data_IF_011497050630
#
_entry.id   IF_011497050630
#
_cell.length_a   1.000
_cell.length_b   1.000
_cell.length_c   1.000
_cell.angle_alpha   90.00
_cell.angle_beta   90.00
_cell.angle_gamma   90.00
#
_symmetry.space_group_name_H-M   'P 1'
#
loop_
_entity.id
_entity.type
_entity.pdbx_description
1 polymer ?
#
# COMPACT_ATOMS: atom_id res chain seq x y z
N UNK A 1 23.84 -46.65 76.66
CA UNK A 1 25.02 -46.62 77.72
C UNK A 1 25.26 -44.75 77.80
N UNK A 2 25.20 -44.48 79.33
CA UNK A 2 25.35 -42.97 79.60
C UNK A 2 24.32 -41.93 78.68
N UNK A 3 23.42 -41.49 79.12
CA UNK A 3 23.34 -40.13 80.38
C UNK A 3 24.49 -38.99 80.20
N UNK A 4 22.98 -37.69 80.51
CA UNK A 4 23.44 -36.60 80.78
C UNK A 4 23.78 -35.17 79.82
N UNK A 5 23.06 -34.17 80.23
CA UNK A 5 22.44 -33.60 80.87
C UNK A 5 22.77 -31.90 80.32
N UNK A 6 21.48 -31.27 80.25
CA UNK A 6 21.23 -29.73 81.27
C UNK A 6 21.25 -28.42 80.36
N UNK A 7 20.62 -27.78 79.75
CA UNK A 7 20.73 -26.23 80.37
C UNK A 7 21.34 -25.18 79.98
N UNK A 8 20.44 -24.27 79.57
CA UNK A 8 20.91 -22.93 79.29
C UNK A 8 20.31 -21.98 78.18
N UNK A 9 19.40 -21.22 77.81
CA UNK A 9 19.35 -20.24 78.57
C UNK A 9 19.64 -19.12 77.52
N UNK A 10 18.53 -18.25 77.47
CA UNK A 10 18.29 -16.83 77.49
C UNK A 10 19.00 -15.89 76.04
N UNK A 11 18.10 -15.46 74.80
CA UNK A 11 18.26 -14.57 74.04
C UNK A 11 17.82 -13.86 73.18
N UNK A 12 16.09 -13.55 73.65
CA UNK A 12 15.49 -13.40 72.71
C UNK A 12 15.52 -11.55 72.40
N UNK A 13 16.07 -11.72 71.54
CA UNK A 13 16.58 -10.35 70.63
C UNK A 13 15.17 -9.75 69.72
N UNK A 14 14.38 -9.36 70.20
CA UNK A 14 13.46 -8.91 69.54
C UNK A 14 13.71 -7.68 68.38
N UNK A 15 14.45 -8.08 67.34
CA UNK A 15 14.39 -7.37 66.07
C UNK A 15 13.04 -6.56 65.46
N UNK A 16 12.51 -5.20 66.44
CA UNK A 16 11.80 -5.02 65.90
C UNK A 16 11.84 -4.64 63.94
N UNK A 17 10.51 -5.05 63.41
CA UNK A 17 10.92 -5.12 62.02
C UNK A 17 10.77 -3.73 61.84
N UNK A 18 11.57 -3.22 60.93
CA UNK A 18 11.77 -2.03 60.53
C UNK A 18 10.66 -1.89 59.44
N UNK A 19 9.46 -0.87 59.88
CA UNK A 19 8.43 -0.74 59.13
C UNK A 19 8.45 -0.09 57.17
N UNK A 20 9.22 -1.06 56.66
CA UNK A 20 9.47 -0.39 55.05
C UNK A 20 8.07 0.48 54.62
N UNK A 21 8.34 1.48 55.11
CA UNK A 21 7.20 2.77 54.40
C UNK A 21 7.43 2.76 53.01
N UNK A 22 6.68 1.99 51.99
CA UNK A 22 6.37 1.86 50.59
C UNK A 22 5.50 3.33 50.63
N UNK A 23 6.03 3.93 51.04
CA UNK A 23 4.77 5.81 50.46
C UNK A 23 5.70 5.88 48.92
N UNK A 24 4.36 5.07 48.54
CA UNK A 24 3.97 5.48 47.05
C UNK A 24 4.80 6.39 46.21
N UNK A 25 5.47 5.54 45.16
CA UNK A 25 5.72 6.26 43.83
C UNK A 25 4.60 5.42 43.18
N UNK A 26 3.02 6.25 43.12
CA UNK A 26 2.60 5.52 42.26
C UNK A 26 2.94 7.13 40.98
N UNK A 27 3.16 5.81 39.84
CA UNK A 27 3.52 6.76 38.37
C UNK A 27 2.36 7.71 38.07
N UNK A 28 3.07 9.15 37.83
CA UNK A 28 2.17 10.50 37.72
C UNK A 28 1.67 11.03 36.53
N UNK A 29 1.87 9.86 35.82
CA UNK A 29 1.26 9.44 34.06
C UNK A 29 0.24 8.73 33.91
N UNK A 30 -0.76 8.88 34.38
CA UNK A 30 -2.44 8.90 33.90
C UNK A 30 -2.27 9.13 32.16
N UNK A 31 -1.91 9.02 31.52
CA UNK A 31 -2.00 9.41 30.20
C UNK A 31 -3.53 8.83 29.78
N UNK A 32 -4.66 10.23 29.67
CA UNK A 32 -6.01 9.67 29.95
C UNK A 32 -6.09 8.50 29.09
N UNK A 33 -6.97 7.63 29.30
CA UNK A 33 -7.10 6.25 27.89
C UNK A 33 -7.68 6.96 26.95
N UNK A 34 -8.53 8.19 26.82
CA UNK A 34 -8.90 8.72 25.57
C UNK A 34 -7.93 9.21 24.62
N UNK A 35 -7.09 9.84 24.96
CA UNK A 35 -5.69 10.22 24.09
C UNK A 35 -5.42 9.01 23.27
N UNK A 36 -4.74 7.59 23.99
CA UNK A 36 -4.09 6.53 23.71
C UNK A 36 -5.64 5.73 22.85
N UNK A 37 -6.84 5.87 22.73
CA UNK A 37 -7.66 5.62 22.00
C UNK A 37 -7.89 6.23 20.60
N UNK A 38 -7.94 7.52 20.96
CA UNK A 38 -7.60 8.51 19.78
C UNK A 38 -6.68 8.48 18.51
N UNK A 39 -5.41 8.30 19.36
CA UNK A 39 -3.92 7.91 18.94
C UNK A 39 -4.08 6.50 17.78
N UNK A 40 -4.50 5.48 18.47
CA UNK A 40 -4.96 4.29 18.03
C UNK A 40 -6.30 4.37 17.13
N UNK A 41 -6.88 4.92 16.98
CA UNK A 41 -8.23 4.87 15.67
C UNK A 41 -7.09 6.09 14.73
N UNK A 42 -6.46 6.87 14.95
CA UNK A 42 -6.25 7.77 13.94
C UNK A 42 -4.90 7.25 13.11
N UNK A 43 -3.82 5.94 13.97
CA UNK A 43 -3.22 5.81 13.35
C UNK A 43 -3.48 4.05 12.75
N UNK A 44 -4.66 3.71 13.09
CA UNK A 44 -5.69 2.62 12.56
C UNK A 44 -6.13 2.92 11.13
N UNK A 45 -6.79 4.08 11.07
CA UNK A 45 -7.61 5.10 9.83
C UNK A 45 -6.25 5.12 9.09
N UNK A 46 -5.31 5.74 9.20
CA UNK A 46 -4.21 6.33 8.43
C UNK A 46 -3.60 4.84 8.01
N UNK A 47 -3.35 3.59 8.70
CA UNK A 47 -3.00 2.06 8.53
C UNK A 47 -3.69 1.44 7.14
N UNK A 48 -5.07 1.41 7.41
CA UNK A 48 -6.16 1.04 6.41
C UNK A 48 -6.26 1.60 5.67
N UNK A 49 -6.51 2.74 5.48
CA UNK A 49 -7.30 3.68 4.84
C UNK A 49 -6.70 5.03 3.85
N UNK A 50 -5.58 5.05 4.33
CA UNK A 50 -4.57 6.03 3.97
C UNK A 50 -3.02 5.52 3.45
N UNK A 51 -2.79 4.74 3.15
CA UNK A 51 -1.44 4.26 3.38
C UNK A 51 -0.25 5.35 2.74
N UNK A 52 -0.35 6.68 3.19
CA UNK A 52 0.76 7.33 2.94
C UNK A 52 2.44 7.42 3.62
N UNK A 53 2.08 6.66 4.81
CA UNK A 53 3.41 5.90 4.90
C UNK A 53 4.42 4.68 4.84
N UNK A 54 3.76 4.10 3.17
CA UNK A 54 4.05 3.62 2.67
C UNK A 54 4.62 4.26 1.14
N UNK A 55 3.96 5.70 0.77
CA UNK A 55 4.89 6.39 -0.22
C UNK A 55 6.24 6.50 -0.05
N UNK A 56 6.21 6.40 -1.43
CA UNK A 56 8.16 6.59 -1.95
C UNK A 56 8.33 7.75 -2.56
N UNK A 57 9.16 8.68 -2.22
CA UNK A 57 9.47 9.85 -2.67
C UNK A 57 10.02 9.68 -4.35
N UNK A 58 9.40 9.78 -5.41
CA UNK A 58 9.23 9.78 -6.65
C UNK A 58 10.14 11.00 -7.03
N UNK A 59 10.99 11.90 -6.58
CA UNK A 59 11.88 13.16 -6.92
C UNK A 59 12.72 12.12 -7.09
N UNK A 60 13.60 10.83 -6.92
CA UNK A 60 14.31 10.53 -6.98
C UNK A 60 14.34 9.53 -8.04
N UNK A 61 13.40 9.16 -8.78
CA UNK A 61 13.33 8.06 -9.84
C UNK A 61 13.42 8.58 -11.07
N UNK A 62 14.33 7.28 -11.60
CA UNK A 62 15.02 7.25 -12.87
C UNK A 62 13.62 7.28 -13.86
N UNK A 63 12.93 6.30 -14.00
CA UNK A 63 12.14 5.35 -14.96
C UNK A 63 11.08 5.20 -13.92
N UNK A 64 10.66 5.20 -12.85
CA UNK A 64 9.24 5.03 -12.30
C UNK A 64 8.61 6.31 -12.05
N UNK A 65 7.54 6.99 -12.41
CA UNK A 65 6.73 7.68 -11.87
C UNK A 65 5.83 7.29 -11.08
N UNK A 66 5.33 8.49 -10.79
CA UNK A 66 3.87 8.73 -9.61
C UNK A 66 2.82 9.00 -10.56
N UNK A 67 1.91 8.35 -10.99
CA UNK A 67 0.58 9.03 -11.74
C UNK A 67 -0.37 9.80 -11.16
N UNK A 68 -0.84 10.46 -11.65
CA UNK A 68 -1.50 11.11 -10.87
C UNK A 68 -2.60 11.92 -12.49
N UNK A 69 -4.02 11.24 -12.06
CA UNK A 69 -5.00 11.36 -12.84
C UNK A 69 -6.41 12.32 -11.96
N UNK A 70 -7.08 13.10 -12.73
CA UNK A 70 -8.49 13.75 -12.43
C UNK A 70 -9.24 12.34 -12.10
N UNK A 71 -9.05 11.19 -13.24
CA UNK A 71 -10.23 9.74 -12.74
C UNK A 71 -10.00 8.93 -12.08
N UNK A 72 -7.91 8.78 -11.87
CA UNK A 72 -7.52 7.91 -11.22
C UNK A 72 -6.98 7.99 -9.96
N UNK A 73 -7.28 6.75 -8.66
CA UNK A 73 -6.25 7.17 -7.72
C UNK A 73 -6.50 5.67 -6.83
N UNK A 74 -5.25 5.70 -6.25
CA UNK A 74 -4.89 4.55 -5.77
C UNK A 74 -6.06 4.52 -4.44
N UNK A 75 -7.17 3.17 -4.48
CA UNK A 75 -6.98 1.99 -3.25
C UNK A 75 -6.78 2.15 -1.98
N UNK A 76 -7.56 2.67 -1.18
CA UNK A 76 -6.68 3.04 0.41
C UNK A 76 -5.53 3.94 0.10
N UNK A 77 -5.67 5.07 -0.40
CA UNK A 77 -4.81 6.23 -0.88
C UNK A 77 -3.46 5.43 -0.95
N UNK A 78 -3.48 3.91 -1.60
CA UNK A 78 -1.80 3.22 -2.37
C UNK A 78 -1.46 4.67 -3.08
N UNK A 79 -0.24 4.57 -3.65
CA UNK A 79 0.57 5.21 -4.84
C UNK A 79 0.56 4.29 -6.04
N UNK A 80 0.00 5.26 -6.67
CA UNK A 80 0.07 4.36 -8.09
C UNK A 80 1.44 4.88 -8.76
N UNK A 81 2.10 3.41 -8.86
CA UNK A 81 3.43 3.71 -9.26
C UNK A 81 3.52 3.08 -10.86
N UNK A 82 4.00 4.05 -11.71
CA UNK A 82 4.25 3.17 -13.18
C UNK A 82 5.18 3.89 -14.14
N UNK A 83 6.16 2.62 -15.10
CA UNK A 83 7.28 3.36 -15.54
C UNK A 83 6.85 4.27 -16.45
N UNK A 84 7.62 5.31 -16.55
CA UNK A 84 7.57 6.81 -17.78
C UNK A 84 6.95 6.47 -18.97
N UNK A 85 7.47 5.03 -19.58
CA UNK A 85 6.88 4.60 -21.32
C UNK A 85 5.67 4.24 -21.05
N UNK A 86 5.06 3.52 -19.74
CA UNK A 86 3.52 3.82 -19.52
C UNK A 86 2.59 4.84 -19.35
N UNK A 87 3.41 6.23 -18.72
CA UNK A 87 2.81 7.48 -18.60
C UNK A 87 1.44 7.66 -19.47
N UNK A 88 1.94 7.85 -20.81
CA UNK A 88 1.27 7.70 -21.58
C UNK A 88 -0.23 7.04 -21.89
N UNK A 89 0.36 5.95 -22.10
CA UNK A 89 -0.90 4.76 -21.95
C UNK A 89 -1.64 5.00 -20.63
N UNK A 90 -1.44 5.24 -19.41
CA UNK A 90 -2.00 5.68 -17.98
C UNK A 90 -3.44 6.90 -18.40
N UNK A 91 -2.79 7.86 -19.16
CA UNK A 91 -3.16 8.78 -19.40
C UNK A 91 -4.38 9.00 -20.43
N UNK A 92 -4.15 7.79 -21.54
CA UNK A 92 -4.98 7.50 -22.30
C UNK A 92 -6.07 6.92 -21.63
N UNK A 93 -5.74 6.11 -20.32
CA UNK A 93 -6.96 5.32 -19.78
C UNK A 93 -7.16 6.43 -18.91
N UNK A 94 -6.84 7.31 -18.59
CA UNK A 94 -7.56 8.29 -17.49
C UNK A 94 -8.40 9.46 -18.63
N UNK A 95 -8.27 9.74 -19.62
CA UNK A 95 -9.24 10.05 -20.37
C UNK A 95 -10.51 9.57 -21.02
N UNK A 96 -10.53 8.30 -21.37
CA UNK A 96 -11.37 6.94 -21.12
C UNK A 96 -12.15 7.25 -19.54
N UNK A 97 -11.55 7.09 -18.39
CA UNK A 97 -12.45 6.96 -17.91
C UNK A 97 -13.66 8.69 -17.95
N UNK A 98 -12.21 9.53 -17.73
CA UNK A 98 -13.28 11.22 -18.06
C UNK A 98 -14.32 11.17 -18.96
N UNK A 99 -14.05 10.59 -20.18
CA UNK A 99 -15.18 11.04 -21.17
C UNK A 99 -16.38 9.89 -20.24
N UNK A 100 -15.69 8.81 -20.21
CA UNK A 100 -16.84 7.90 -19.65
C UNK A 100 -17.60 7.98 -18.00
N UNK A 101 -17.41 9.61 -17.55
CA UNK A 101 -17.70 9.38 -16.01
C UNK A 101 -17.15 8.27 -15.00
N UNK A 102 -16.42 7.83 -15.18
CA UNK A 102 -16.26 6.94 -14.30
C UNK A 102 -14.73 7.41 -13.45
N UNK A 103 -14.83 6.89 -12.01
CA UNK A 103 -13.59 6.18 -11.35
C UNK A 103 -12.74 5.24 -11.08
N UNK A 104 -11.57 5.74 -11.50
CA UNK A 104 -10.48 3.82 -11.17
C UNK A 104 -10.34 4.33 -9.80
N UNK A 105 -10.52 3.29 -9.51
CA UNK A 105 -9.52 2.90 -7.77
C UNK A 105 -8.11 1.78 -8.22
N UNK A 106 -7.54 2.52 -8.17
CA UNK A 106 -6.69 1.25 -8.43
C UNK A 106 -5.58 0.57 -7.40
N UNK A 107 -6.23 -1.03 -7.55
CA UNK A 107 -6.05 -1.87 -6.56
C UNK A 107 -4.73 -2.22 -6.83
N UNK A 108 -3.98 -2.19 -8.07
CA UNK A 108 -2.50 -2.48 -8.01
C UNK A 108 -2.11 -1.54 -9.52
N UNK A 109 -0.10 -1.20 -8.96
CA UNK A 109 -0.16 -0.62 -10.42
C UNK A 109 1.66 -1.27 -10.49
N UNK A 110 2.61 -0.34 -10.44
CA UNK A 110 3.83 -1.12 -10.41
C UNK A 110 4.21 -2.40 -8.99
N UNK A 111 4.54 -3.81 -9.21
CA UNK A 111 4.25 -4.68 -8.72
C UNK A 111 5.67 -4.92 -7.56
N UNK A 112 6.53 -4.59 -7.07
CA UNK A 112 7.43 -4.69 -6.57
C UNK A 112 8.56 -6.27 -6.16
N UNK A 113 9.46 -6.09 -6.71
CA UNK A 113 10.18 -8.06 -6.97
C UNK A 113 9.69 -8.55 -5.32
N UNK A 114 9.39 -9.58 -4.73
CA UNK A 114 9.53 -10.66 -3.51
C UNK A 114 8.10 -10.12 -2.88
N UNK A 115 7.65 -9.27 -3.33
CA UNK A 115 5.90 -9.20 -2.30
C UNK A 115 5.05 -10.06 -2.69
N UNK A 116 4.59 -10.90 -2.06
CA UNK A 116 3.71 -11.84 -1.67
C UNK A 116 2.28 -11.29 -3.04
N UNK A 117 1.42 -11.49 -3.97
CA UNK A 117 0.18 -10.88 -4.52
C UNK A 117 -0.37 -11.42 -3.20
N UNK A 118 -1.88 -10.38 -2.48
CA UNK A 118 -2.67 -11.40 -1.82
C UNK A 118 -3.95 -11.03 -2.79
N UNK A 119 -4.79 -11.99 -2.74
CA UNK A 119 -6.21 -12.05 -3.70
C UNK A 119 -5.93 -11.93 -5.47
N UNK A 120 -5.06 -12.52 -5.69
CA UNK A 120 -4.57 -12.96 -7.12
C UNK A 120 -5.81 -13.67 -7.75
N UNK A 121 -6.90 -13.50 -8.46
CA UNK A 121 -7.31 -14.05 -9.19
C UNK A 121 -6.77 -15.42 -10.17
N UNK A 122 -5.13 -14.97 -10.80
CA UNK A 122 -4.75 -15.66 -11.81
C UNK A 122 -3.44 -16.00 -11.08
N UNK A 123 -2.60 -16.89 -11.02
CA UNK A 123 -1.36 -17.21 -10.78
C UNK A 123 -0.55 -16.04 -11.54
N UNK A 124 0.32 -15.36 -10.41
CA UNK A 124 1.43 -14.41 -10.99
C UNK A 124 2.03 -14.63 -12.25
N UNK A 125 2.12 -13.86 -13.10
CA UNK A 125 3.07 -14.45 -14.63
C UNK A 125 4.54 -14.22 -14.06
N UNK A 126 5.47 -15.24 -14.10
CA UNK A 126 6.43 -15.04 -14.21
C UNK A 126 7.23 -13.60 -14.79
N UNK A 127 6.97 -13.27 -15.65
CA UNK A 127 6.88 -12.16 -16.48
C UNK A 127 5.88 -11.12 -16.95
N UNK A 128 5.16 -10.67 -15.57
CA UNK A 128 3.98 -9.45 -15.32
C UNK A 128 4.27 -8.15 -16.16
N UNK A 129 3.26 -7.74 -16.86
CA UNK A 129 3.62 -5.98 -17.15
C UNK A 129 3.83 -5.48 -15.61
N UNK A 130 2.94 -5.90 -14.92
CA UNK A 130 3.41 -5.11 -13.34
C UNK A 130 4.30 -4.82 -12.98
N UNK A 131 5.46 -6.08 -13.13
CA UNK A 131 6.89 -6.24 -12.55
C UNK A 131 7.48 -5.14 -13.03
N UNK A 132 7.49 -4.56 -14.68
CA UNK A 132 7.90 -3.64 -15.29
C UNK A 132 7.29 -2.25 -15.28
N UNK A 133 6.15 -2.26 -14.32
CA UNK A 133 5.31 -0.99 -14.45
C UNK A 133 4.30 -0.54 -15.29
N UNK A 134 4.22 -1.42 -16.42
CA UNK A 134 3.24 -1.55 -17.36
C UNK A 134 1.89 -1.74 -17.48
N UNK A 135 1.33 -1.67 -15.94
CA UNK A 135 0.16 -2.74 -15.83
C UNK A 135 -0.67 -1.78 -14.84
N UNK A 136 -1.71 -1.71 -15.11
CA UNK A 136 -2.67 -1.06 -13.57
C UNK A 136 -3.97 -2.28 -13.35
N UNK A 137 -4.66 -2.59 -12.51
CA UNK A 137 -5.75 -3.56 -12.09
C UNK A 137 -6.27 -2.40 -11.26
N UNK A 138 -7.78 -2.30 -11.29
CA UNK A 138 -8.82 -1.39 -10.49
C UNK A 138 -9.81 -2.19 -10.69
N UNK A 139 -10.46 -1.20 -9.72
CA UNK A 139 -12.05 -1.05 -9.59
C UNK A 139 -12.57 -0.28 -10.13
N UNK A 140 -13.79 -0.16 -10.93
CA UNK A 140 -14.93 1.10 -11.34
C UNK A 140 -15.35 1.53 -10.32
N UNK A 141 -16.15 2.65 -10.68
CA UNK A 141 -17.27 3.65 -9.31
C UNK A 141 -17.82 4.48 -10.04
N UNK A 142 -19.10 3.77 -10.38
CA UNK A 142 -19.92 4.84 -10.99
C UNK A 142 -21.68 4.89 -10.31
N UNK A 143 -21.82 6.27 -10.61
CA UNK A 143 -23.35 5.80 -9.41
C UNK A 143 -23.12 5.85 -7.80
N UNK A 144 -22.13 6.11 -7.34
CA UNK A 144 -21.77 5.61 -5.48
C UNK A 144 -21.86 3.92 -5.64
N UNK A 145 -21.71 3.28 -6.50
CA UNK A 145 -21.21 1.67 -6.62
C UNK A 145 -19.69 1.41 -7.00
N UNK A 146 -18.94 0.71 -6.21
CA UNK A 146 -17.89 0.14 -7.09
C UNK A 146 -18.38 -1.30 -7.86
N UNK A 147 -17.61 -1.55 -8.67
CA UNK A 147 -17.60 -2.58 -10.06
C UNK A 147 -16.30 -3.27 -10.25
N UNK A 148 -16.04 -4.47 -9.33
CA UNK A 148 -15.26 -5.61 -9.05
C UNK A 148 -14.83 -6.54 -10.13
N UNK A 149 -13.71 -7.06 -10.17
CA UNK A 149 -13.84 -8.37 -11.79
C UNK A 149 -14.95 -9.67 -11.63
N UNK A 150 -15.59 -9.38 -11.05
CA UNK A 150 -17.41 -10.27 -10.84
C UNK A 150 -18.01 -9.21 -11.81
N UNK A 151 -18.29 -8.28 -11.43
CA UNK A 151 -18.65 -7.76 -12.04
C UNK A 151 -18.39 -7.36 -13.56
N UNK A 152 -17.46 -7.14 -13.80
CA UNK A 152 -16.99 -6.60 -15.05
C UNK A 152 -16.81 -8.00 -15.76
N UNK A 153 -17.10 -9.01 -15.11
CA UNK A 153 -17.08 -10.15 -16.80
C UNK A 153 -17.77 -10.62 -18.03
N UNK A 154 -17.69 -10.66 -19.28
CA UNK A 154 -17.58 -11.00 -20.20
C UNK A 154 -19.26 -11.17 -20.08
N UNK A 155 -19.91 -12.40 -18.98
CA UNK A 155 -20.96 -12.83 -19.15
C UNK A 155 -22.13 -11.64 -18.09
N UNK A 156 -21.47 -10.74 -18.03
CA UNK A 156 -22.14 -10.03 -17.23
C UNK A 156 -22.09 -8.52 -18.25
N UNK A 157 -21.49 -8.32 -19.39
CA UNK A 157 -21.22 -7.03 -20.36
C UNK A 157 -22.29 -6.35 -20.76
N UNK A 158 -23.42 -7.59 -21.20
CA UNK A 158 -24.99 -6.78 -21.63
C UNK A 158 -25.64 -6.14 -20.18
N UNK A 159 -25.40 -6.49 -19.04
CA UNK A 159 -26.32 -6.08 -17.80
C UNK A 159 -25.19 -4.84 -16.88
N UNK A 160 -24.35 -4.20 -17.68
CA UNK A 160 -23.06 -3.30 -16.70
C UNK A 160 -24.00 -1.85 -17.58
N UNK A 161 -24.28 -0.92 -16.78
CA UNK A 161 -23.86 0.43 -17.08
C UNK A 161 -23.62 0.85 -18.80
N UNK A 162 -24.37 1.72 -19.18
CA UNK A 162 -24.02 2.27 -20.59
C UNK A 162 -22.54 2.91 -20.67
N UNK A 163 -22.01 3.82 -19.63
CA UNK A 163 -20.78 4.18 -19.25
C UNK A 163 -19.62 3.44 -18.83
N UNK A 164 -20.13 2.24 -18.14
CA UNK A 164 -18.69 1.24 -18.13
C UNK A 164 -18.74 0.66 -19.47
N UNK A 165 -19.78 0.14 -20.38
CA UNK A 165 -19.38 -0.06 -21.66
C UNK A 165 -18.77 0.77 -22.29
N UNK A 166 -18.96 1.79 -22.76
CA UNK A 166 -18.52 2.98 -22.84
C UNK A 166 -16.61 2.92 -22.35
N UNK A 167 -16.78 3.00 -21.67
CA UNK A 167 -15.18 2.68 -21.12
C UNK A 167 -14.53 1.27 -21.79
N UNK A 168 -15.14 0.33 -21.29
CA UNK A 168 -14.68 -0.94 -21.88
C UNK A 168 -14.36 -1.16 -23.44
N UNK A 169 -15.22 -0.49 -24.29
CA UNK A 169 -15.50 -0.59 -25.57
C UNK A 169 -14.08 0.84 -26.19
N UNK A 170 -14.01 1.78 -25.89
CA UNK A 170 -13.28 2.89 -25.80
C UNK A 170 -11.93 2.15 -25.76
N UNK A 171 -11.38 1.61 -24.89
CA UNK A 171 -10.15 0.55 -24.05
C UNK A 171 -10.14 -0.29 -25.23
N UNK A 172 -11.07 -1.23 -25.61
CA UNK A 172 -10.97 -2.55 -26.42
C UNK A 172 -10.50 -1.64 -28.49
N UNK A 173 -10.87 -0.81 -28.56
CA UNK A 173 -10.89 0.46 -29.78
C UNK A 173 -9.46 0.82 -29.69
N UNK A 174 -8.57 0.75 -28.63
CA UNK A 174 -7.30 1.29 -28.33
C UNK A 174 -6.59 0.55 -28.50
N UNK A 175 -5.60 0.43 -29.76
CA UNK A 175 -4.81 -0.99 -30.40
C UNK A 175 -3.02 -0.73 -29.14
N UNK A 176 -3.45 0.26 -28.58
CA UNK A 176 -2.04 -0.03 -27.17
C UNK A 176 -2.71 -0.41 -26.24
N UNK A 177 -3.97 -0.39 -25.83
CA UNK A 177 -4.39 -1.05 -24.72
C UNK A 177 -4.86 -2.29 -24.74
N UNK A 178 -4.63 -3.01 -23.80
CA UNK A 178 -5.48 -4.28 -23.24
C UNK A 178 -6.28 -4.55 -22.22
N UNK A 179 -7.94 -4.97 -23.06
CA UNK A 179 -8.66 -5.34 -21.69
C UNK A 179 -8.24 -6.77 -21.17
N UNK A 180 -8.03 -6.84 -19.82
CA UNK A 180 -7.80 -8.36 -19.46
C UNK A 180 -8.70 -8.91 -19.75
N UNK A 181 -10.45 -8.59 -19.93
CA UNK A 181 -11.42 -9.36 -20.12
C UNK A 181 -11.37 -10.02 -21.35
N UNK A 182 -10.37 -9.82 -22.36
CA UNK A 182 -10.41 -10.39 -24.02
C UNK A 182 -9.27 -11.12 -23.30
N UNK A 183 -8.59 -12.11 -22.43
CA UNK A 183 -7.28 -12.36 -21.98
C UNK A 183 -8.22 -14.14 -22.05
N UNK A 184 -7.23 -14.82 -22.81
CA UNK A 184 -7.98 -16.40 -22.49
C UNK A 184 -8.41 -16.89 -21.17
N UNK A 185 -7.56 -16.30 -20.37
CA UNK A 185 -8.02 -16.40 -18.64
C UNK A 185 -8.42 -14.92 -17.94
N UNK A 186 -9.79 -14.79 -18.56
CA UNK A 186 -10.58 -13.23 -18.01
C UNK A 186 -9.89 -12.74 -16.40
N UNK A 187 -9.16 -11.76 -17.07
CA UNK A 187 -8.96 -10.66 -15.80
C UNK A 187 -9.55 -9.06 -16.42
N UNK A 188 -10.90 -9.00 -15.77
CA UNK A 188 -11.54 -7.71 -16.77
C UNK A 188 -11.44 -6.67 -15.17
N UNK A 189 -10.71 -6.49 -15.08
CA UNK A 189 -9.57 -5.54 -14.34
C UNK A 189 -8.59 -5.08 -14.24
N UNK A 190 -7.88 -5.84 -15.15
CA UNK A 190 -6.43 -5.96 -15.39
C UNK A 190 -6.16 -4.70 -16.94
N UNK A 191 -5.26 -3.91 -16.81
CA UNK A 191 -5.13 -2.69 -18.45
C UNK A 191 -3.03 -3.18 -18.48
N UNK A 192 -3.16 -3.62 -19.53
CA UNK A 192 -1.63 -2.92 -19.65
C UNK A 192 -1.30 -2.71 -21.50
N UNK A 193 -0.03 -2.57 -21.94
CA UNK A 193 0.08 -2.15 -23.00
C UNK A 193 0.88 -3.54 -23.56
N UNK A 194 0.79 -4.80 -22.84
CA UNK A 194 1.50 -6.06 -23.31
C UNK A 194 3.04 -5.92 -23.95
N UNK A 195 3.84 -4.80 -23.09
CA UNK A 195 5.44 -5.28 -23.03
C UNK A 195 6.05 -6.56 -23.44
N UNK A 196 5.50 -6.72 -22.34
CA UNK A 196 6.09 -8.45 -22.25
C UNK A 196 5.48 -9.52 -23.18
N UNK A 197 4.65 -9.46 -24.05
CA UNK A 197 4.59 -10.13 -25.65
C UNK A 197 5.21 -9.67 -26.59
N UNK A 198 5.01 -8.42 -26.67
CA UNK A 198 5.11 -7.29 -27.32
C UNK A 198 6.80 -7.21 -27.79
N UNK A 199 7.53 -6.55 -26.49
CA UNK A 199 9.39 -7.06 -26.67
C UNK A 199 10.11 -7.19 -24.82
N UNK A 200 10.10 -8.43 -25.52
CA UNK A 200 10.64 -9.20 -23.83
C UNK A 200 12.06 -8.51 -23.94
N UNK A 201 12.57 -8.08 -24.33
CA UNK A 201 13.98 -7.56 -24.08
C UNK A 201 13.48 -5.65 -23.39
N UNK A 202 12.83 -5.22 -24.30
CA UNK A 202 12.77 -3.97 -23.34
C UNK A 202 11.72 -4.19 -21.84
N UNK A 203 11.08 -4.97 -21.80
CA UNK A 203 10.29 -5.97 -20.95
C UNK A 203 11.56 -5.95 -19.40
N UNK A 204 12.47 -6.82 -19.95
CA UNK A 204 13.67 -6.84 -18.82
C UNK A 204 14.38 -6.18 -18.47
N UNK A 205 14.71 -5.06 -19.49
CA UNK A 205 15.18 -3.88 -19.22
C UNK A 205 14.28 -2.70 -18.15
N UNK A 206 13.17 -2.82 -18.34
CA UNK A 206 12.36 -2.19 -17.60
C UNK A 206 12.48 -2.65 -16.52
N UNK A 207 11.89 -3.83 -16.27
CA UNK A 207 12.13 -4.39 -14.89
C UNK A 207 13.38 -4.34 -14.06
N UNK A 208 14.70 -4.27 -14.78
CA UNK A 208 15.72 -3.88 -13.72
C UNK A 208 15.67 -2.29 -13.36
N UNK A 209 15.15 -1.54 -14.09
CA UNK A 209 14.58 -0.35 -14.07
C UNK A 209 14.13 -0.09 -12.56
N UNK A 210 13.05 -0.35 -13.12
CA UNK A 210 11.94 -0.05 -11.82
C UNK A 210 12.45 -0.73 -10.64
N UNK A 211 13.11 -2.03 -10.44
CA UNK A 211 13.72 -2.29 -9.45
C UNK A 211 14.80 -1.27 -8.65
N UNK A 212 15.45 -1.11 -9.63
CA UNK A 212 16.48 0.07 -8.64
C UNK A 212 15.97 1.49 -8.59
N UNK A 213 15.00 1.85 -9.08
CA UNK A 213 14.31 2.81 -8.47
C UNK A 213 13.97 2.61 -7.36
N UNK A 214 13.20 1.82 -6.87
CA UNK A 214 12.18 0.86 -5.96
C UNK A 214 13.50 0.75 -4.44
N UNK A 215 14.33 -0.34 -5.31
CA UNK A 215 15.21 -0.27 -3.98
C UNK A 215 15.99 0.84 -3.57
N UNK A 216 16.18 1.98 -4.26
CA UNK A 216 17.06 3.23 -4.00
C UNK A 216 15.82 4.43 -3.49
N UNK A 217 14.50 4.07 -3.14
CA UNK A 217 13.69 5.16 -2.67
C UNK A 217 13.48 5.66 -1.34
N UNK A 218 13.37 6.59 -1.20
CA UNK A 218 13.15 6.54 0.60
C UNK A 218 11.98 6.97 0.89
N UNK A 219 11.04 6.44 1.78
CA UNK A 219 9.63 6.89 1.66
C UNK A 219 9.62 8.38 2.39
N UNK A 220 8.46 9.06 1.50
CA UNK A 220 7.86 10.54 0.98
C UNK A 220 8.47 11.36 2.85
N UNK A 221 7.52 10.57 4.03
CA UNK A 221 7.86 11.10 5.56
C UNK A 221 8.64 11.40 5.92
N UNK A 222 9.95 10.77 5.54
CA UNK A 222 11.55 10.70 6.12
C UNK A 222 11.73 11.55 5.60
N UNK A 223 11.80 12.26 4.01
CA UNK A 223 12.25 13.26 3.36
C UNK A 223 11.08 14.65 3.83
N UNK A 224 10.16 14.11 4.06
CA UNK A 224 9.48 15.81 4.63
C UNK A 224 10.07 15.64 6.06
N UNK A 225 10.24 15.39 7.46
CA UNK A 225 11.04 15.02 8.59
C UNK A 225 12.31 15.80 8.35
N UNK A 226 12.84 15.46 7.53
CA UNK A 226 14.69 15.84 7.29
C UNK A 226 14.14 17.12 6.76
N UNK A 227 13.56 17.46 6.03
CA UNK A 227 13.43 18.76 5.64
C UNK A 227 12.83 20.12 6.37
N UNK A 228 11.71 19.57 7.27
CA UNK A 228 11.76 20.04 8.57
C UNK A 228 12.54 20.31 9.54
N UNK A 229 13.61 19.40 10.25
CA UNK A 229 14.53 19.55 10.54
C UNK A 229 15.75 20.19 9.99
N UNK A 230 15.78 20.03 8.80
CA UNK A 230 16.97 21.08 8.00
C UNK A 230 16.46 22.52 8.27
N UNK A 231 15.37 23.04 8.04
CA UNK A 231 14.78 24.36 8.19
C UNK A 231 15.10 24.74 9.60
N UNK A 232 14.76 23.82 10.57
CA UNK A 232 14.83 24.33 12.18
C UNK A 232 16.43 24.60 12.41
N UNK A 233 17.13 23.71 11.80
CA UNK A 233 18.59 24.02 12.48
C UNK A 233 19.70 25.00 11.65
N UNK A 234 19.28 25.22 10.15
CA UNK A 234 19.91 25.92 9.38
C UNK A 234 19.36 27.94 10.04
N UNK A 235 18.08 27.88 10.19
CA UNK A 235 18.16 29.32 11.00
C UNK A 235 18.46 29.43 12.68
N UNK A 236 19.26 28.96 13.05
CA UNK A 236 20.31 29.10 14.48
C UNK A 236 21.26 29.31 13.97
#
# INVERSE_FOLDING_TARGET
MVVRDRTGGDGLGKKTPTKMNFAGIIPKYRLPIGIVLIFCLISGYFYFYNQFWTHLDSKTFNFLAEYIGSRIRGHRGRQVLVHRDFYKIADQINRYAVKNNLHLLITQSYRPPNKKVHDAIVAPAVKSNHLAGHALDFNMVYGGKVFESRDLTSGNFSKLPVFIKGFINDVRSDTDIRWGGDFETEDPVHLDDGLNIKDIKKWEQHYGQCVTDYMNAEPKWLSRVKRILKGIFDDV
#
